data_IF_754766020377
#
_entry.id   IF_754766020377
#
_cell.length_a   1.000
_cell.length_b   1.000
_cell.length_c   1.000
_cell.angle_alpha   90.00
_cell.angle_beta   90.00
_cell.angle_gamma   90.00
#
_symmetry.space_group_name_H-M   'P 1'
#
loop_
_entity.id
_entity.type
_entity.pdbx_description
1 polymer ?
#
# COMPACT_ATOMS: atom_id res chain seq x y z
N UNK A 1 1.68 0.66 -24.02
CA UNK A 1 2.06 -1.34 -23.72
C UNK A 1 1.38 -1.41 -22.48
N UNK A 2 0.07 -1.85 -22.80
CA UNK A 2 -1.02 -2.49 -21.19
C UNK A 2 -0.67 -3.79 -21.16
N UNK A 3 -0.45 -3.95 -20.18
CA UNK A 3 -0.23 -5.10 -19.34
C UNK A 3 -1.87 -5.88 -19.03
N UNK A 4 -1.65 -7.16 -19.50
CA UNK A 4 -2.72 -7.81 -19.28
C UNK A 4 -3.90 -7.55 -18.14
N UNK A 5 -4.94 -6.88 -18.31
CA UNK A 5 -6.19 -6.10 -17.18
C UNK A 5 -6.45 -5.41 -17.51
N UNK A 6 -5.88 -4.22 -18.21
CA UNK A 6 -6.55 -3.06 -18.94
C UNK A 6 -5.77 -2.12 -17.96
N UNK A 7 -4.84 -2.21 -16.64
CA UNK A 7 -4.00 -1.12 -15.62
C UNK A 7 -2.38 -0.51 -16.47
N UNK A 8 -2.65 0.46 -16.59
CA UNK A 8 -1.41 1.03 -17.04
C UNK A 8 -0.41 1.70 -16.16
N UNK A 9 0.38 1.45 -15.71
CA UNK A 9 1.22 1.51 -14.47
C UNK A 9 2.16 2.96 -14.77
N UNK A 10 2.32 3.94 -13.61
CA UNK A 10 2.95 4.54 -14.30
C UNK A 10 4.71 4.95 -13.08
N UNK A 11 4.12 3.79 -12.17
CA UNK A 11 5.28 3.96 -11.14
C UNK A 11 5.06 2.17 -10.26
N UNK A 12 5.86 1.32 -10.02
CA UNK A 12 5.93 0.60 -9.20
C UNK A 12 6.99 0.21 -8.34
N UNK A 13 6.89 -0.30 -7.50
CA UNK A 13 7.60 -0.49 -6.24
C UNK A 13 7.48 -2.20 -5.60
N UNK A 14 8.65 -2.98 -5.29
CA UNK A 14 8.83 -4.14 -5.28
C UNK A 14 8.91 -4.01 -3.87
N UNK A 15 8.36 -4.83 -2.69
CA UNK A 15 9.42 -4.88 -1.60
C UNK A 15 9.55 -6.39 -1.58
N UNK A 16 9.68 -6.94 -0.20
CA UNK A 16 10.39 -8.50 -0.21
C UNK A 16 8.99 -9.65 -0.84
N UNK A 17 7.84 -9.55 -0.80
CA UNK A 17 6.94 -10.50 -0.96
C UNK A 17 5.92 -9.79 -1.75
N UNK A 18 6.07 -8.84 -1.83
CA UNK A 18 4.47 -8.17 -2.16
C UNK A 18 5.02 -6.71 -3.22
N UNK A 19 4.16 -6.36 -4.00
CA UNK A 19 4.54 -5.53 -5.33
C UNK A 19 3.71 -4.36 -5.07
N UNK A 20 3.60 -3.04 -4.87
CA UNK A 20 2.53 -1.93 -5.58
C UNK A 20 2.65 -1.15 -6.27
N UNK A 21 2.25 -0.57 -7.04
CA UNK A 21 2.37 0.14 -8.13
C UNK A 21 0.94 1.17 -8.30
N UNK A 22 1.33 2.51 -8.83
CA UNK A 22 0.19 3.69 -8.69
C UNK A 22 -0.14 3.36 -10.17
N UNK A 23 -1.06 3.19 -11.04
CA UNK A 23 -1.57 3.47 -12.23
C UNK A 23 -1.32 4.60 -12.97
N UNK A 24 -1.52 5.09 -14.13
CA UNK A 24 -1.66 6.60 -15.29
C UNK A 24 -2.70 7.34 -14.41
N UNK A 25 -3.31 6.93 -13.79
CA UNK A 25 -4.99 7.35 -13.38
C UNK A 25 -4.89 7.51 -12.05
N UNK A 26 -3.21 7.34 -11.24
CA UNK A 26 -3.22 7.61 -9.58
C UNK A 26 -3.93 6.67 -8.87
N UNK A 27 -4.42 5.74 -9.55
CA UNK A 27 -4.84 4.48 -8.48
C UNK A 27 -3.94 3.28 -8.17
N UNK A 28 -3.57 3.47 -6.83
CA UNK A 28 -2.45 2.44 -6.17
C UNK A 28 -3.04 0.94 -6.33
N UNK A 29 -2.27 -0.05 -6.53
CA UNK A 29 -3.02 -1.34 -6.73
C UNK A 29 -1.52 -2.53 -6.34
N UNK A 30 -2.06 -3.39 -5.25
CA UNK A 30 -0.87 -4.23 -4.50
C UNK A 30 -1.30 -5.35 -4.99
N UNK A 31 -0.32 -6.46 -5.10
CA UNK A 31 -0.08 -7.98 -5.50
C UNK A 31 0.90 -8.02 -5.05
N UNK A 32 0.85 -9.69 -4.71
CA UNK A 32 2.18 -10.81 -3.90
C UNK A 32 1.12 -11.57 -2.54
N UNK A 33 2.30 -11.65 -1.93
CA UNK A 33 1.48 -11.94 -0.12
C UNK A 33 1.47 -11.09 0.41
N UNK A 34 0.09 -10.94 0.83
CA UNK A 34 -0.92 -9.98 1.78
C UNK A 34 -0.97 -10.97 2.89
N UNK A 35 -0.48 -10.30 3.91
CA UNK A 35 -0.40 -10.08 5.65
C UNK A 35 -1.10 -8.88 5.96
N UNK A 36 -1.32 -8.05 5.31
CA UNK A 36 -2.07 -6.34 5.72
C UNK A 36 -1.33 -5.69 4.80
N UNK A 37 -0.47 -5.97 3.71
CA UNK A 37 0.23 -5.37 2.73
C UNK A 37 0.10 -5.35 1.64
N UNK A 38 -1.36 -5.51 1.32
CA UNK A 38 -1.83 -5.27 0.04
C UNK A 38 -2.56 -3.97 0.04
N UNK A 39 -2.84 -3.42 1.43
CA UNK A 39 -3.90 -2.26 1.61
C UNK A 39 -5.19 -2.20 1.09
N UNK A 40 -5.84 -3.26 1.27
CA UNK A 40 -7.27 -3.88 0.55
C UNK A 40 -8.59 -4.22 1.59
N UNK A 41 -9.68 -3.79 2.01
CA UNK A 41 -10.66 -4.46 2.63
C UNK A 41 -11.42 -5.42 1.90
N UNK A 42 -11.08 -5.72 0.45
CA UNK A 42 -11.91 -6.42 -0.43
C UNK A 42 -11.76 -7.63 -0.60
N UNK A 43 -10.81 -7.88 -0.09
CA UNK A 43 -10.25 -9.52 -0.29
C UNK A 43 -10.02 -9.84 1.59
N UNK A 44 -9.94 -11.01 1.91
CA UNK A 44 -9.90 -11.35 3.16
C UNK A 44 -8.31 -12.34 3.32
N UNK A 45 -7.38 -11.88 3.01
CA UNK A 45 -6.29 -11.77 3.38
C UNK A 45 -5.70 -13.41 4.02
N UNK A 46 -6.60 -13.57 5.22
CA UNK A 46 -6.74 -14.86 5.39
C UNK A 46 -6.93 -15.83 4.77
N UNK A 47 -7.68 -16.07 4.00
CA UNK A 47 -8.41 -17.35 3.40
C UNK A 47 -7.33 -16.92 1.56
N UNK A 48 -6.80 -15.54 1.62
CA UNK A 48 -6.54 -15.59 0.39
C UNK A 48 -4.87 -14.56 0.66
N UNK A 49 -4.25 -15.29 1.14
CA UNK A 49 -2.74 -14.86 1.54
C UNK A 49 -1.55 -13.85 -0.06
N UNK A 50 -2.13 -14.77 -1.01
CA UNK A 50 -1.10 -14.75 -1.89
C UNK A 50 -2.34 -14.28 -2.98
N UNK A 51 -2.17 -12.53 -3.22
CA UNK A 51 -2.53 -12.24 -4.84
C UNK A 51 -1.92 -12.20 -5.60
N UNK A 52 -2.48 -12.83 -6.69
CA UNK A 52 -1.70 -12.95 -8.38
C UNK A 52 -1.97 -11.67 -9.26
N UNK A 53 -2.97 -11.19 -8.84
CA UNK A 53 -3.48 -9.85 -9.88
C UNK A 53 -3.72 -8.57 -8.60
N UNK A 54 -3.21 -7.68 -9.60
CA UNK A 54 -3.19 -6.32 -8.76
C UNK A 54 -4.68 -5.99 -7.89
N UNK A 55 -4.89 -6.04 -6.59
CA UNK A 55 -5.67 -5.64 -6.01
C UNK A 55 -5.60 -3.76 -5.78
N UNK A 56 -6.85 -3.18 -5.63
CA UNK A 56 -6.96 -2.30 -5.57
C UNK A 56 -6.83 -1.73 -4.24
N UNK A 57 -6.10 -0.77 -3.33
CA UNK A 57 -5.66 0.01 -2.60
C UNK A 57 -6.89 0.76 -2.22
N UNK A 58 -7.44 0.22 -0.85
CA UNK A 58 -9.03 0.77 -0.74
C UNK A 58 -8.74 2.36 0.46
N UNK A 59 -9.41 3.27 0.26
CA UNK A 59 -9.55 4.54 0.90
C UNK A 59 -9.96 5.72 -0.67
N UNK A 60 -10.14 5.18 -1.88
CA UNK A 60 -10.69 5.77 -2.49
C UNK A 60 -9.10 7.18 -3.00
N UNK A 61 -8.03 6.62 -2.83
CA UNK A 61 -6.74 8.10 -2.79
C UNK A 61 -6.30 7.87 -4.14
N UNK A 62 -5.36 8.78 -4.46
CA UNK A 62 -5.29 9.37 -5.74
C UNK A 62 -3.75 9.51 -5.35
N UNK A 63 -2.91 8.42 -5.66
CA UNK A 63 -1.40 8.41 -5.34
C UNK A 63 -0.23 8.82 -6.25
N UNK A 64 0.81 9.61 -6.15
CA UNK A 64 1.73 10.03 -7.08
C UNK A 64 3.03 9.08 -7.34
N UNK A 65 2.66 8.64 -6.56
CA UNK A 65 4.10 7.48 -5.80
C UNK A 65 3.72 6.80 -4.68
N UNK A 66 4.39 5.15 -4.97
CA UNK A 66 4.41 4.53 -3.79
C UNK A 66 5.58 3.77 -3.58
N UNK A 67 6.04 3.41 -2.09
CA UNK A 67 7.18 2.70 -2.25
C UNK A 67 6.78 1.77 -0.94
N UNK A 68 7.17 0.39 -1.80
CA UNK A 68 6.73 -0.86 -0.66
C UNK A 68 8.34 -0.98 -0.03
N UNK A 69 8.44 -1.24 1.18
CA UNK A 69 9.38 -1.64 2.23
C UNK A 69 9.27 -3.22 2.36
N UNK A 70 10.00 -3.49 3.25
CA UNK A 70 9.84 -4.90 3.94
C UNK A 70 8.54 -5.84 3.96
N UNK A 71 7.57 -4.75 4.86
CA UNK A 71 6.34 -5.01 5.74
C UNK A 71 5.70 -4.25 5.53
N UNK A 72 6.02 -2.87 5.13
CA UNK A 72 5.48 -1.82 5.21
C UNK A 72 5.16 -0.85 3.26
N UNK A 73 4.32 -0.53 3.26
CA UNK A 73 4.01 0.40 1.99
C UNK A 73 3.70 1.83 2.12
N UNK A 74 4.31 2.70 1.63
CA UNK A 74 3.92 4.07 2.02
C UNK A 74 3.99 4.65 0.47
N UNK A 75 2.79 5.68 0.45
CA UNK A 75 2.63 6.24 -0.60
C UNK A 75 2.44 7.82 -0.57
N UNK A 76 2.54 8.92 -1.03
CA UNK A 76 2.33 10.48 -1.08
C UNK A 76 0.90 10.24 -2.26
N UNK A 77 0.25 11.04 -1.62
CA UNK A 77 -0.98 11.49 -2.52
C UNK A 77 -0.88 12.57 -3.36
N UNK A 78 -1.77 12.73 -4.89
CA UNK A 78 -1.49 13.91 -5.28
C UNK A 78 -1.76 15.11 -4.46
N UNK A 79 -2.41 15.38 -3.89
CA UNK A 79 -2.35 16.42 -2.52
C UNK A 79 -1.50 16.75 -1.42
N UNK A 80 -0.12 15.99 -1.34
CA UNK A 80 1.07 15.72 -0.74
C UNK A 80 1.04 15.46 0.21
N UNK A 81 -0.28 14.90 0.49
CA UNK A 81 -0.38 13.95 2.10
C UNK A 81 0.30 12.47 1.79
N UNK A 82 0.83 12.16 2.68
CA UNK A 82 1.68 10.42 3.04
C UNK A 82 0.98 9.93 3.86
N UNK A 83 0.28 8.49 3.14
CA UNK A 83 -0.34 7.48 3.89
C UNK A 83 0.69 6.24 3.73
N UNK A 84 0.42 5.43 5.20
CA UNK A 84 1.37 4.56 5.41
C UNK A 84 0.47 3.24 5.62
N UNK A 85 0.77 1.79 5.71
CA UNK A 85 -0.02 0.88 5.30
C UNK A 85 0.89 -0.41 5.52
N UNK A 86 0.41 -1.72 6.00
CA UNK A 86 0.87 -2.48 5.94
C UNK A 86 1.48 -3.23 7.60
N UNK A 87 2.20 -4.43 7.35
CA UNK A 87 2.02 -4.86 8.77
C UNK A 87 3.50 -4.12 9.68
N UNK A 88 3.50 -3.93 10.88
CA UNK A 88 4.34 -4.10 12.28
C UNK A 88 4.40 -4.85 13.11
N UNK A 89 5.65 -5.29 13.01
CA UNK A 89 5.54 -6.13 14.11
C UNK A 89 5.92 -5.69 15.79
N UNK A 90 4.68 -6.41 16.17
CA UNK A 90 4.27 -5.80 17.51
C UNK A 90 5.96 -5.64 18.32
N UNK A 91 6.20 -4.68 18.72
CA UNK A 91 7.06 -4.19 19.72
C UNK A 91 8.79 -4.09 20.02
N UNK A 92 9.06 -3.47 18.45
CA UNK A 92 10.42 -2.33 18.37
C UNK A 92 10.59 -0.83 18.02
N UNK A 93 9.28 -0.20 17.98
CA UNK A 93 9.34 1.31 18.06
C UNK A 93 7.80 1.89 18.56
N UNK A 94 8.28 2.36 19.39
CA UNK A 94 7.08 3.35 20.55
C UNK A 94 6.45 4.26 19.74
N UNK A 95 5.83 3.52 18.98
CA UNK A 95 4.93 4.72 17.91
C UNK A 95 3.59 4.14 18.22
N UNK A 96 2.24 4.29 18.38
CA UNK A 96 0.81 4.28 18.59
C UNK A 96 0.37 3.33 17.26
N UNK A 97 1.19 2.48 16.75
CA UNK A 97 1.24 1.88 15.21
C UNK A 97 0.54 0.52 15.83
N UNK A 98 0.52 0.26 16.77
CA UNK A 98 1.19 -1.32 17.33
C UNK A 98 0.24 -2.19 16.70
N UNK A 99 -0.86 -1.76 15.69
CA UNK A 99 -2.33 -2.95 15.16
C UNK A 99 -1.81 -2.45 13.85
N UNK A 100 -1.39 -3.86 13.13
CA UNK A 100 -1.56 -4.21 11.13
C UNK A 100 -2.43 -3.02 10.73
N UNK A 101 -2.51 -2.02 9.85
CA UNK A 101 -3.45 -1.69 9.40
C UNK A 101 -3.36 -2.31 7.92
N UNK A 102 -4.25 -3.12 7.66
CA UNK A 102 -4.85 -3.57 6.22
C UNK A 102 -5.62 -2.48 5.02
N UNK A 103 -5.50 -1.44 5.71
CA UNK A 103 -6.09 -0.03 5.26
C UNK A 103 -4.80 1.41 5.21
N UNK A 104 -4.57 2.25 3.93
CA UNK A 104 -4.02 3.62 4.06
C UNK A 104 -4.32 4.17 4.75
N UNK A 105 -3.18 4.43 6.05
CA UNK A 105 -3.77 5.71 7.65
C UNK A 105 -2.91 6.75 6.80
N UNK A 106 -2.82 8.20 6.98
CA UNK A 106 -2.52 9.51 6.86
C UNK A 106 -1.26 9.29 8.25
N UNK A 107 -0.03 9.43 7.54
CA UNK A 107 0.80 9.53 8.52
C UNK A 107 1.23 11.25 9.20
N UNK A 108 0.53 11.30 10.45
CA UNK A 108 0.69 12.70 10.72
C UNK A 108 1.98 13.35 10.71
N UNK A 109 1.87 14.90 9.73
CA UNK A 109 3.29 15.07 9.62
C UNK A 109 4.11 15.53 10.58
N UNK A 110 4.79 16.01 10.85
CA UNK A 110 5.62 16.28 12.20
C UNK A 110 5.13 17.88 11.78
N UNK A 111 4.11 17.98 13.01
CA UNK A 111 4.29 19.57 12.97
C UNK A 111 5.48 20.70 12.88
N UNK A 112 6.18 20.78 12.00
CA UNK A 112 6.91 21.90 11.51
C UNK A 112 6.28 23.18 12.69
N UNK A 113 7.14 23.19 14.19
CA UNK A 113 6.66 24.09 14.37
C UNK A 113 8.25 25.35 14.55
#
# INVERSE_FOLDING_TARGET
MAVLGGLAFASASAGETHTCGVTTTGDAHCWGLGDDRIGSDSIDQRTMPVQTRPVAVSGGLKFESVSAGRFRVCGVTTAGAAYCWGGGNPGRLGDALEKNKPTPVAVAAPICG
#
